data_IF_170243940076
#
_entry.id   IF_170243940076
#
_cell.length_a   1.000
_cell.length_b   1.000
_cell.length_c   1.000
_cell.angle_alpha   90.00
_cell.angle_beta   90.00
_cell.angle_gamma   90.00
#
_symmetry.space_group_name_H-M   'P 1'
#
loop_
_entity.id
_entity.type
_entity.pdbx_description
1 polymer ?
#
# COMPACT_ATOMS: atom_id res chain seq x y z
N UNK A 1 38.85 7.02 58.37
CA UNK A 1 38.77 8.52 58.36
C UNK A 1 38.87 8.67 56.29
N UNK A 2 37.54 8.95 55.63
CA UNK A 2 37.19 9.50 54.15
C UNK A 2 37.88 10.59 54.00
N UNK A 3 38.48 10.29 52.47
CA UNK A 3 38.66 11.10 51.98
C UNK A 3 37.76 11.99 51.17
N UNK A 4 37.75 13.47 51.19
CA UNK A 4 37.03 14.43 50.34
C UNK A 4 37.08 14.36 48.67
N UNK A 5 35.52 14.26 48.27
CA UNK A 5 35.30 14.34 47.11
C UNK A 5 34.99 15.96 45.95
N UNK A 6 36.26 15.82 45.38
CA UNK A 6 36.47 17.21 44.39
C UNK A 6 34.86 17.90 44.12
N UNK A 7 35.28 19.10 44.55
CA UNK A 7 34.12 19.82 43.96
C UNK A 7 34.28 20.38 42.02
N UNK A 8 33.21 20.63 41.93
CA UNK A 8 33.34 20.90 40.41
C UNK A 8 33.42 22.45 39.75
N UNK A 9 34.34 22.21 39.20
CA UNK A 9 34.86 23.63 37.89
C UNK A 9 33.69 24.44 37.21
N UNK A 10 33.23 25.71 37.11
CA UNK A 10 32.54 26.69 36.35
C UNK A 10 32.50 26.55 35.18
N UNK A 11 31.90 26.68 34.15
CA UNK A 11 32.07 26.76 32.85
C UNK A 11 32.64 27.98 32.11
N UNK A 12 33.61 28.66 31.36
CA UNK A 12 33.30 29.43 30.44
C UNK A 12 32.91 30.14 30.16
N UNK A 13 32.97 31.90 30.27
CA UNK A 13 31.66 32.66 29.66
C UNK A 13 31.96 33.00 28.59
N UNK A 14 30.70 32.93 27.69
CA UNK A 14 30.44 33.18 26.34
C UNK A 14 30.81 34.85 26.23
N UNK A 15 31.71 34.79 25.27
CA UNK A 15 31.64 36.00 24.48
C UNK A 15 30.85 36.85 23.34
N UNK A 16 29.77 38.06 23.46
CA UNK A 16 29.15 38.04 22.62
C UNK A 16 30.06 39.03 21.51
N UNK A 17 29.95 38.48 20.15
CA UNK A 17 30.51 39.19 19.06
C UNK A 17 28.94 40.06 18.14
N UNK A 18 29.28 41.45 18.70
CA UNK A 18 28.51 42.18 17.86
C UNK A 18 28.47 42.31 16.07
N UNK A 19 27.55 42.14 15.71
CA UNK A 19 27.33 42.73 14.08
C UNK A 19 27.24 43.64 13.66
N UNK A 20 28.24 44.62 12.87
CA UNK A 20 27.90 45.66 12.50
C UNK A 20 27.59 45.39 11.37
N UNK A 21 26.19 45.81 11.11
CA UNK A 21 24.98 45.97 9.84
C UNK A 21 26.11 46.84 8.59
N UNK A 22 26.28 46.52 7.49
CA UNK A 22 26.07 47.26 6.29
C UNK A 22 24.70 47.45 5.55
N UNK A 23 24.33 48.77 5.48
CA UNK A 23 23.21 49.20 4.53
C UNK A 23 23.68 48.83 3.14
N UNK A 24 22.88 48.75 1.94
CA UNK A 24 23.28 48.74 0.67
C UNK A 24 22.05 49.95 0.15
N UNK A 25 22.52 50.77 -0.38
CA UNK A 25 21.35 51.28 -0.96
C UNK A 25 21.38 51.16 -2.40
N UNK A 26 20.11 51.32 -2.70
CA UNK A 26 19.33 51.50 -4.33
C UNK A 26 19.72 52.91 -4.29
N UNK A 27 19.97 52.82 -5.58
CA UNK A 27 20.13 54.18 -6.97
C UNK A 27 19.50 53.35 -7.61
N UNK A 28 17.89 54.60 -8.25
CA UNK A 28 16.87 54.77 -8.98
C UNK A 28 17.75 55.34 -9.90
N UNK A 29 18.08 55.38 -11.65
CA UNK A 29 18.37 56.16 -12.58
C UNK A 29 16.68 55.86 -13.24
N UNK A 30 15.98 56.74 -13.77
CA UNK A 30 15.43 56.90 -14.81
C UNK A 30 16.37 57.88 -15.91
N UNK A 31 15.97 57.71 -17.19
CA UNK A 31 16.20 58.61 -18.17
C UNK A 31 15.29 58.05 -19.16
N UNK A 32 15.11 59.17 -20.06
CA UNK A 32 13.39 59.24 -20.56
C UNK A 32 13.86 59.25 -22.61
N UNK A 33 12.53 59.35 -22.69
CA UNK A 33 12.06 59.38 -24.00
C UNK A 33 12.87 60.17 -25.18
N UNK A 34 13.13 59.74 -26.39
CA UNK A 34 12.62 60.21 -27.39
C UNK A 34 12.37 59.23 -28.91
N UNK A 35 11.50 59.81 -29.40
CA UNK A 35 10.65 58.69 -30.62
C UNK A 35 11.50 59.19 -31.80
N UNK A 36 11.03 58.03 -32.73
CA UNK A 36 11.31 58.90 -34.42
C UNK A 36 9.82 57.45 -35.07
N UNK A 37 9.22 58.50 -35.11
CA UNK A 37 8.19 57.36 -36.40
C UNK A 37 9.36 57.11 -37.65
N UNK A 38 9.59 55.79 -37.83
CA UNK A 38 9.70 54.97 -39.22
C UNK A 38 8.46 53.95 -39.81
N UNK A 39 8.07 54.41 -40.69
CA UNK A 39 7.10 53.55 -41.53
C UNK A 39 7.66 52.75 -42.14
N UNK A 40 8.20 50.96 -41.77
CA UNK A 40 7.95 50.65 -42.74
C UNK A 40 6.92 49.53 -43.02
N UNK A 41 6.74 49.32 -44.16
CA UNK A 41 5.08 48.24 -44.58
C UNK A 41 6.42 47.13 -44.99
N UNK A 42 5.55 45.99 -43.82
CA UNK A 42 5.91 44.86 -44.36
C UNK A 42 5.14 43.99 -44.80
N UNK A 43 5.37 43.31 -46.25
CA UNK A 43 4.67 42.39 -46.74
C UNK A 43 4.11 41.21 -46.00
N UNK A 44 2.62 41.01 -45.76
CA UNK A 44 2.44 40.09 -45.41
C UNK A 44 2.62 38.75 -46.01
N UNK A 45 3.94 37.87 -45.80
CA UNK A 45 4.12 36.52 -45.82
C UNK A 45 3.22 35.44 -44.88
N UNK A 46 2.29 34.66 -45.21
CA UNK A 46 1.44 34.04 -44.79
C UNK A 46 2.51 32.53 -44.83
N UNK A 47 3.01 32.53 -43.56
CA UNK A 47 3.31 31.36 -43.53
C UNK A 47 2.52 30.13 -42.53
N UNK A 48 2.14 29.18 -43.59
CA UNK A 48 1.10 28.29 -42.95
C UNK A 48 1.57 28.05 -41.69
N UNK A 49 0.93 27.98 -40.47
CA UNK A 49 0.98 27.61 -39.37
C UNK A 49 0.73 25.84 -39.09
N UNK A 50 1.56 24.97 -39.30
CA UNK A 50 1.77 23.57 -39.02
C UNK A 50 1.02 23.38 -37.47
N UNK A 51 -0.15 22.91 -37.73
CA UNK A 51 -0.65 22.83 -36.78
C UNK A 51 -0.08 22.03 -35.54
N UNK A 52 0.74 22.00 -34.21
CA UNK A 52 1.10 21.33 -33.72
C UNK A 52 -0.30 21.29 -32.68
N UNK A 53 -1.28 19.50 -33.11
CA UNK A 53 -2.06 19.06 -32.26
C UNK A 53 -1.46 19.05 -30.77
N UNK A 54 -2.24 19.42 -29.93
CA UNK A 54 -2.25 19.49 -28.27
C UNK A 54 -1.35 17.92 -28.27
N UNK A 55 -0.30 17.70 -27.54
CA UNK A 55 -0.35 16.20 -26.96
C UNK A 55 -1.21 15.80 -25.67
N UNK A 56 -1.80 14.87 -26.00
CA UNK A 56 -2.25 14.81 -24.88
C UNK A 56 -1.56 14.35 -24.02
N UNK A 57 -1.29 14.43 -22.86
CA UNK A 57 -0.60 13.41 -21.74
C UNK A 57 -1.03 12.37 -21.81
N UNK A 58 -0.09 11.59 -22.17
CA UNK A 58 0.02 10.03 -22.38
C UNK A 58 -0.78 9.76 -20.71
N UNK A 59 -1.85 9.11 -20.96
CA UNK A 59 -2.57 8.60 -19.69
C UNK A 59 -1.78 7.70 -18.93
N UNK A 60 -1.46 8.16 -18.08
CA UNK A 60 -0.50 7.32 -16.75
C UNK A 60 -0.50 5.75 -17.19
N UNK A 61 0.34 4.98 -17.37
CA UNK A 61 0.39 3.73 -17.40
C UNK A 61 -0.66 2.93 -16.03
N UNK A 62 -1.66 1.88 -16.36
CA UNK A 62 -2.12 1.68 -14.99
C UNK A 62 -1.55 0.65 -14.44
N UNK A 63 -1.03 0.93 -13.40
CA UNK A 63 -0.47 -0.33 -12.34
C UNK A 63 -1.24 -1.53 -12.31
N UNK A 64 -0.18 -2.84 -12.48
CA UNK A 64 -0.88 -3.94 -12.18
C UNK A 64 -1.84 -4.41 -11.35
N UNK A 65 -2.73 -4.92 -10.96
CA UNK A 65 -3.42 -5.71 -9.63
C UNK A 65 -2.92 -6.83 -9.14
N UNK A 66 -2.45 -6.77 -8.05
CA UNK A 66 -1.81 -8.31 -6.93
C UNK A 66 -2.84 -8.84 -6.61
N UNK A 67 -2.61 -9.93 -6.25
CA UNK A 67 -3.21 -10.57 -4.87
C UNK A 67 -3.28 -10.13 -3.72
N UNK A 68 -1.69 -10.17 -3.74
CA UNK A 68 -1.05 -10.39 -2.25
C UNK A 68 0.70 -9.49 -2.50
N UNK A 69 0.58 -8.16 -1.62
CA UNK A 69 2.13 -7.97 -1.86
C UNK A 69 2.61 -8.05 -0.30
N UNK A 70 4.02 -8.54 -0.46
CA UNK A 70 4.69 -8.62 0.83
C UNK A 70 5.69 -7.18 0.96
N UNK A 71 5.65 -6.54 1.66
CA UNK A 71 6.88 -5.34 2.41
C UNK A 71 8.15 -5.89 3.08
N UNK A 72 9.25 -6.22 3.02
CA UNK A 72 10.05 -6.17 3.60
C UNK A 72 10.96 -4.76 3.98
N UNK A 73 10.78 -4.47 5.57
CA UNK A 73 11.54 -2.97 5.31
C UNK A 73 12.59 -4.06 6.70
N UNK A 74 13.92 -3.60 5.88
CA UNK A 74 15.19 -3.19 6.87
C UNK A 74 15.69 -2.07 7.10
N UNK A 75 16.82 -2.13 7.71
CA UNK A 75 17.75 -1.25 9.11
C UNK A 75 18.74 -0.78 8.21
N UNK A 76 18.81 1.01 8.46
CA UNK A 76 20.52 1.50 8.52
C UNK A 76 21.51 0.98 7.66
N UNK A 77 21.22 0.36 6.50
CA UNK A 77 22.28 0.25 5.54
C UNK A 77 22.12 1.41 4.06
N UNK A 78 23.79 1.83 3.70
CA UNK A 78 23.45 2.11 2.20
C UNK A 78 23.15 1.10 1.22
N UNK A 79 22.92 1.83 0.29
CA UNK A 79 22.42 0.62 -0.88
C UNK A 79 24.05 0.49 -1.43
N UNK A 80 24.70 0.67 -1.11
CA UNK A 80 26.05 -0.03 -1.99
C UNK A 80 26.95 -1.24 -0.90
N UNK A 81 26.03 -1.52 0.61
CA UNK A 81 26.48 -1.93 1.44
C UNK A 81 25.40 -3.55 1.43
N UNK A 82 24.68 -2.99 0.61
CA UNK A 82 23.63 -4.29 -0.17
C UNK A 82 23.65 -4.67 -1.55
N UNK A 83 23.31 -3.51 -2.48
CA UNK A 83 23.51 -3.53 -3.49
C UNK A 83 25.35 -3.70 -4.14
N UNK A 84 25.65 -5.52 -4.36
CA UNK A 84 26.83 -5.23 -5.22
C UNK A 84 27.72 -5.60 -4.08
N UNK A 85 26.95 -5.89 -2.84
CA UNK A 85 27.94 -6.62 -1.78
C UNK A 85 28.02 -8.02 -1.72
N UNK A 86 29.18 -8.40 -1.73
CA UNK A 86 29.36 -10.08 -1.52
C UNK A 86 28.84 -10.64 0.16
N UNK A 87 28.63 -10.02 0.61
CA UNK A 87 27.70 -10.03 2.43
C UNK A 87 25.89 -9.98 1.95
N UNK A 88 25.66 -10.17 0.94
CA UNK A 88 24.40 -9.68 0.53
C UNK A 88 23.49 -10.62 -0.90
N UNK A 89 24.51 -12.17 -0.75
CA UNK A 89 24.39 -12.81 -2.12
C UNK A 89 23.24 -13.13 -3.03
N UNK A 90 21.84 -13.34 -1.42
CA UNK A 90 20.50 -13.47 -1.93
C UNK A 90 19.95 -12.61 -2.13
N UNK A 91 19.89 -11.46 -1.50
CA UNK A 91 18.98 -9.85 -1.99
C UNK A 91 19.33 -9.43 -3.40
N UNK A 92 20.89 -9.87 -3.65
CA UNK A 92 21.20 -9.05 -5.38
C UNK A 92 20.76 -10.34 -5.98
N UNK A 93 20.56 -11.25 -5.86
CA UNK A 93 19.22 -12.50 -6.49
C UNK A 93 18.55 -12.17 -6.88
N UNK A 94 18.31 -11.23 -5.88
CA UNK A 94 16.19 -10.69 -6.09
C UNK A 94 16.70 -9.29 -7.57
N UNK A 95 17.44 -8.92 -6.38
CA UNK A 95 17.66 -7.42 -7.09
C UNK A 95 18.10 -7.57 -8.71
N UNK A 96 19.17 -9.06 -9.12
CA UNK A 96 19.11 -8.85 -10.56
C UNK A 96 17.81 -9.94 -11.33
N UNK A 97 17.39 -10.34 -10.68
CA UNK A 97 16.17 -11.36 -10.85
C UNK A 97 14.75 -10.13 -10.94
N UNK A 98 14.96 -9.51 -10.46
CA UNK A 98 13.64 -7.83 -10.24
C UNK A 98 14.17 -6.71 -10.75
N UNK A 99 13.72 -5.65 -10.20
CA UNK A 99 13.66 -4.37 -10.53
C UNK A 99 14.18 -3.93 -9.37
N UNK A 100 15.72 -2.77 -9.58
CA UNK A 100 16.49 -2.51 -8.63
C UNK A 100 16.42 -0.70 -8.43
N UNK A 101 15.71 -0.05 -7.69
CA UNK A 101 15.81 1.17 -7.04
C UNK A 101 16.98 1.94 -7.13
N UNK A 102 17.45 1.83 -8.33
CA UNK A 102 19.13 2.85 -7.86
C UNK A 102 18.96 3.99 -7.20
N UNK A 103 17.92 5.11 -7.85
CA UNK A 103 17.83 6.16 -7.45
C UNK A 103 16.98 6.84 -5.74
N UNK A 104 16.86 5.52 -5.48
CA UNK A 104 15.66 5.62 -3.70
C UNK A 104 16.18 5.64 -3.17
N UNK A 105 16.02 6.78 -2.45
CA UNK A 105 16.35 7.43 -0.88
C UNK A 105 15.61 7.88 0.46
N UNK A 106 16.13 7.07 1.35
CA UNK A 106 15.25 7.76 2.21
C UNK A 106 14.82 9.45 2.26
N UNK A 107 13.95 9.84 3.49
CA UNK A 107 13.77 11.02 3.82
C UNK A 107 14.32 11.74 4.96
N UNK A 108 14.52 11.27 5.98
CA UNK A 108 14.96 11.81 7.41
C UNK A 108 16.16 10.52 7.96
N UNK A 109 16.69 10.95 9.09
CA UNK A 109 17.23 10.34 10.34
C UNK A 109 16.43 10.96 11.74
N UNK A 110 16.37 9.96 12.42
CA UNK A 110 16.69 8.60 12.78
C UNK A 110 15.12 7.59 12.23
N UNK A 111 15.08 6.39 12.19
CA UNK A 111 14.48 4.77 11.76
C UNK A 111 12.95 5.99 11.44
N UNK A 112 12.73 6.22 12.92
CA UNK A 112 11.04 5.87 13.05
C UNK A 112 10.03 6.97 12.08
N UNK A 113 10.52 8.11 12.21
CA UNK A 113 9.88 8.97 11.31
C UNK A 113 10.06 9.04 9.85
N UNK A 114 10.46 7.64 9.34
CA UNK A 114 10.83 7.32 7.98
C UNK A 114 10.11 6.02 8.29
N UNK A 115 9.71 5.23 8.91
CA UNK A 115 8.29 4.38 8.74
C UNK A 115 7.34 5.30 8.92
N UNK A 116 6.91 6.33 9.60
CA UNK A 116 5.61 6.77 9.64
C UNK A 116 5.54 7.66 8.28
N UNK A 117 6.55 7.71 7.57
CA UNK A 117 6.60 8.85 6.31
C UNK A 117 5.91 7.70 4.98
N UNK A 118 6.63 6.28 5.35
CA UNK A 118 6.14 5.10 4.45
C UNK A 118 4.47 5.00 4.73
N UNK A 119 3.78 4.84 5.57
CA UNK A 119 3.32 4.59 6.52
C UNK A 119 1.74 5.46 6.50
N UNK A 120 2.17 7.11 6.65
CA UNK A 120 1.09 8.09 6.66
C UNK A 120 1.36 9.32 5.34
N UNK A 121 2.56 9.16 4.78
CA UNK A 121 2.87 9.53 4.32
C UNK A 121 3.46 11.31 5.08
N UNK A 122 3.55 11.55 6.07
CA UNK A 122 4.25 12.10 6.97
C UNK A 122 5.05 11.83 8.17
N UNK A 123 5.40 12.47 9.02
CA UNK A 123 6.05 11.83 10.48
C UNK A 123 5.39 11.58 11.58
N UNK A 124 4.14 12.71 11.09
CA UNK A 124 2.72 13.26 12.46
C UNK A 124 3.41 13.36 13.48
N UNK A 125 4.44 14.18 13.45
CA UNK A 125 4.78 14.90 15.07
C UNK A 125 6.38 14.14 15.36
N UNK A 126 6.72 12.63 14.86
CA UNK A 126 7.79 12.20 15.34
C UNK A 126 8.78 12.48 15.06
N UNK A 127 9.65 12.94 15.58
CA UNK A 127 11.17 12.93 14.86
C UNK A 127 12.60 12.89 15.90
N UNK A 128 12.23 11.68 16.51
CA UNK A 128 13.23 10.52 16.96
C UNK A 128 12.73 9.35 17.39
N UNK A 129 13.55 8.32 17.84
CA UNK A 129 12.78 6.98 17.74
C UNK A 129 12.70 6.71 19.38
N UNK A 130 12.18 7.56 19.85
CA UNK A 130 11.32 7.25 21.61
C UNK A 130 10.49 6.20 21.16
N UNK A 131 9.71 5.98 22.17
CA UNK A 131 8.57 4.85 21.87
C UNK A 131 7.32 5.78 22.01
N UNK A 132 6.38 5.95 21.05
CA UNK A 132 5.39 6.93 21.12
C UNK A 132 3.91 6.12 21.57
N UNK A 133 2.67 6.56 22.21
CA UNK A 133 1.85 6.74 22.67
C UNK A 133 0.91 6.03 21.54
N UNK A 134 0.49 4.63 21.70
CA UNK A 134 -0.25 3.82 20.90
C UNK A 134 -1.35 4.15 20.82
N UNK A 135 -2.04 4.52 19.84
CA UNK A 135 -3.56 4.78 19.44
C UNK A 135 -3.62 5.89 20.06
N UNK A 136 -2.63 6.75 19.82
CA UNK A 136 -3.06 8.44 19.58
C UNK A 136 -3.62 9.31 18.59
N UNK A 137 -2.68 8.80 17.15
CA UNK A 137 -3.12 9.68 15.74
C UNK A 137 -4.66 8.73 15.43
N UNK A 138 -4.57 9.93 14.39
CA UNK A 138 -5.97 9.53 13.60
C UNK A 138 -5.78 10.13 12.18
N UNK A 139 -4.44 10.32 11.72
CA UNK A 139 -4.61 10.90 10.68
C UNK A 139 -4.93 9.78 9.13
N UNK A 140 -5.21 10.46 8.29
CA UNK A 140 -4.82 8.91 7.22
C UNK A 140 -3.74 8.30 7.09
N UNK A 141 -3.46 6.94 6.63
CA UNK A 141 -3.01 6.07 6.60
C UNK A 141 -3.23 5.23 5.78
N UNK A 142 -2.40 4.09 5.43
CA UNK A 142 -2.10 3.27 4.40
C UNK A 142 -3.31 2.35 5.02
N UNK A 143 -2.84 1.70 6.31
CA UNK A 143 -3.82 0.83 6.90
C UNK A 143 -5.07 0.80 6.89
N UNK A 144 -5.62 2.06 7.34
CA UNK A 144 -7.23 2.92 6.95
C UNK A 144 -7.73 2.84 5.21
N UNK A 145 -6.64 3.32 5.01
CA UNK A 145 -6.97 3.71 3.42
C UNK A 145 -7.52 2.30 2.93
N UNK A 146 -6.84 0.97 2.90
CA UNK A 146 -7.06 0.03 2.63
C UNK A 146 -8.20 -1.09 3.50
N UNK A 147 -8.61 -0.79 4.88
CA UNK A 147 -9.45 -1.30 4.87
C UNK A 147 -10.88 -0.60 4.60
N UNK A 148 -10.79 1.44 4.55
CA UNK A 148 -11.88 1.47 3.70
C UNK A 148 -12.20 1.30 2.18
N UNK A 149 -10.87 0.69 1.46
CA UNK A 149 -11.22 0.11 0.10
C UNK A 149 -11.24 -1.07 0.44
N UNK A 150 -11.89 -1.80 1.01
CA UNK A 150 -12.46 -3.60 1.38
C UNK A 150 -11.50 -4.48 0.99
N UNK A 151 -10.04 -3.55 1.43
CA UNK A 151 -7.93 -4.59 1.04
C UNK A 151 -7.94 -5.12 2.98
N UNK A 152 -7.60 -5.99 2.41
CA UNK A 152 -7.05 -6.49 3.90
C UNK A 152 -5.89 -6.08 4.28
N UNK A 153 -5.47 -6.15 5.64
CA UNK A 153 -4.19 -5.68 5.68
C UNK A 153 -3.48 -6.32 7.24
N UNK A 154 -2.41 -6.44 7.05
CA UNK A 154 -1.43 -7.14 8.44
C UNK A 154 -0.23 -6.84 7.81
N UNK A 155 0.55 -6.96 9.17
CA UNK A 155 1.80 -6.72 9.63
C UNK A 155 2.06 -8.17 10.66
N UNK A 156 3.65 -8.35 10.05
CA UNK A 156 4.20 -9.49 10.75
C UNK A 156 5.85 -9.53 11.36
N UNK A 157 5.48 -9.31 12.64
CA UNK A 157 6.62 -8.65 13.01
C UNK A 157 7.27 -9.82 14.28
N UNK A 158 8.94 -9.71 14.14
CA UNK A 158 9.56 -10.68 14.28
C UNK A 158 9.83 -10.19 16.21
N UNK A 159 9.40 -10.89 16.61
CA UNK A 159 10.02 -11.13 18.63
C UNK A 159 8.51 -9.68 19.00
N UNK A 160 7.90 -9.80 18.09
CA UNK A 160 6.56 -9.27 19.21
C UNK A 160 5.65 -10.09 19.85
N UNK A 161 6.06 -9.74 20.87
CA UNK A 161 5.16 -10.57 22.47
C UNK A 161 3.81 -11.19 21.96
N UNK A 162 2.92 -11.17 21.44
CA UNK A 162 1.61 -11.13 21.23
C UNK A 162 1.01 -10.46 20.03
N UNK A 163 -0.16 -11.16 19.30
CA UNK A 163 -1.24 -10.42 18.24
C UNK A 163 -1.72 -8.63 18.77
N UNK A 164 -1.34 -7.62 17.98
CA UNK A 164 -1.72 -6.53 18.87
C UNK A 164 -1.34 -5.91 19.58
N UNK A 165 0.24 -6.46 20.32
CA UNK A 165 0.85 -5.74 21.64
C UNK A 165 1.67 -4.65 21.01
N UNK A 166 1.06 -3.71 22.03
CA UNK A 166 1.87 -2.14 21.90
C UNK A 166 3.09 -2.46 22.57
N UNK A 167 4.26 -3.13 22.97
CA UNK A 167 5.02 -2.98 23.75
C UNK A 167 5.95 -2.01 23.05
N UNK A 168 6.68 -1.17 23.61
CA UNK A 168 7.92 -0.34 23.42
C UNK A 168 9.20 -1.10 22.82
N UNK A 169 9.27 -2.06 23.50
CA UNK A 169 10.39 -3.53 23.63
C UNK A 169 10.35 -4.65 23.76
N UNK A 170 10.85 -5.30 22.71
CA UNK A 170 10.62 -6.81 23.76
C UNK A 170 11.90 -7.88 22.89
N UNK A 171 12.82 -8.29 23.66
CA UNK A 171 13.76 -8.60 22.94
C UNK A 171 14.46 -7.67 22.30
N UNK A 172 14.48 -8.65 20.50
CA UNK A 172 14.94 -7.77 19.69
C UNK A 172 13.75 -7.01 18.85
N UNK A 173 12.53 -7.12 19.21
CA UNK A 173 11.53 -5.98 18.57
C UNK A 173 11.58 -4.68 19.12
N UNK A 174 11.25 -3.88 18.19
CA UNK A 174 11.36 -2.35 18.47
C UNK A 174 9.95 -1.98 18.12
N UNK A 175 9.32 -1.07 18.83
CA UNK A 175 7.99 -0.35 18.27
C UNK A 175 8.25 0.94 17.37
N UNK A 176 9.04 1.64 17.50
CA UNK A 176 10.00 2.74 16.53
C UNK A 176 9.36 1.84 15.10
N UNK A 177 9.57 1.08 14.90
CA UNK A 177 9.40 0.07 12.95
C UNK A 177 8.14 0.17 12.99
N UNK A 178 7.46 0.55 14.42
CA UNK A 178 5.86 -0.66 13.46
C UNK A 178 4.50 0.61 13.98
N UNK A 179 5.29 1.76 13.06
CA UNK A 179 4.05 3.20 13.00
C UNK A 179 2.40 2.82 12.82
N UNK A 180 1.93 1.61 12.46
CA UNK A 180 0.42 1.13 12.91
C UNK A 180 -0.29 1.19 14.03
N UNK A 181 1.09 0.89 14.96
CA UNK A 181 0.17 0.69 16.77
C UNK A 181 -0.01 2.00 17.01
N UNK A 182 0.03 3.47 16.37
CA UNK A 182 -0.33 4.56 16.63
C UNK A 182 -1.21 4.98 16.18
N UNK A 183 -1.80 4.54 15.65
CA UNK A 183 -3.13 5.17 14.63
C UNK A 183 -4.70 4.02 15.15
N UNK A 184 -5.69 5.42 15.92
CA UNK A 184 -6.91 4.70 16.40
C UNK A 184 -7.67 4.09 15.12
N UNK A 185 -7.33 4.57 13.97
CA UNK A 185 -7.91 3.75 12.53
C UNK A 185 -7.81 2.80 12.17
N UNK A 186 -6.65 1.77 12.58
CA UNK A 186 -6.26 0.76 12.86
C UNK A 186 -5.91 0.27 13.58
N UNK A 187 -6.83 -1.02 13.33
CA UNK A 187 -7.00 -2.28 14.54
C UNK A 187 -6.17 -2.93 15.19
N UNK A 188 -5.40 -3.14 16.05
CA UNK A 188 -4.59 -3.50 16.72
C UNK A 188 -4.22 -4.85 16.23
N UNK A 189 -5.00 -5.64 15.87
CA UNK A 189 -5.01 -7.11 15.84
C UNK A 189 -4.63 -7.35 14.14
N UNK A 190 -4.24 -5.93 13.26
CA UNK A 190 -3.56 -6.41 12.02
C UNK A 190 -2.62 -6.29 12.33
N UNK A 191 -1.43 -6.18 13.70
CA UNK A 191 0.21 -6.32 13.89
C UNK A 191 -0.33 -7.82 14.02
N UNK A 192 0.52 -8.66 13.79
CA UNK A 192 0.88 -10.66 14.03
C UNK A 192 2.08 -10.71 14.59
N UNK A 193 2.31 -11.61 15.42
CA UNK A 193 3.72 -12.23 15.20
C UNK A 193 3.95 -12.84 13.84
N UNK A 194 5.55 -13.09 14.11
CA UNK A 194 6.31 -13.46 13.00
C UNK A 194 5.65 -15.17 12.51
N UNK A 195 5.49 -16.04 13.74
CA UNK A 195 5.09 -17.23 13.87
C UNK A 195 3.40 -17.31 12.94
N UNK A 196 3.18 -16.07 12.78
CA UNK A 196 1.57 -16.10 12.23
C UNK A 196 1.62 -15.94 10.59
N UNK A 197 3.09 -15.55 10.68
CA UNK A 197 3.37 -15.39 9.16
C UNK A 197 2.51 -16.99 8.11
N UNK A 198 2.00 -16.73 7.07
CA UNK A 198 1.56 -18.29 6.61
C UNK A 198 2.44 -18.50 5.45
N UNK A 199 3.78 -19.29 6.10
CA UNK A 199 4.83 -19.93 5.55
C UNK A 199 4.49 -21.06 4.46
N UNK A 200 3.20 -21.73 4.63
CA UNK A 200 2.70 -22.84 4.00
C UNK A 200 1.65 -22.94 2.87
N UNK A 201 1.20 -21.24 3.51
CA UNK A 201 -0.27 -21.40 2.34
C UNK A 201 -0.18 -19.88 1.92
N UNK A 202 0.39 -19.06 0.92
CA UNK A 202 0.68 -17.70 0.87
C UNK A 202 -0.65 -17.30 0.25
N UNK A 203 -1.57 -18.10 -0.20
CA UNK A 203 -2.84 -17.73 -0.68
C UNK A 203 -3.29 -17.61 0.24
N UNK A 204 -3.10 -17.37 1.71
CA UNK A 204 -4.07 -17.18 2.92
C UNK A 204 -3.31 -15.62 3.31
N UNK A 205 -2.20 -15.02 2.19
CA UNK A 205 -1.70 -13.39 3.15
C UNK A 205 -2.80 -12.17 2.98
N UNK A 206 -3.16 -11.61 3.66
CA UNK A 206 -3.57 -10.16 3.38
C UNK A 206 -3.34 -9.63 1.60
N UNK A 207 -4.13 -8.57 1.16
CA UNK A 207 -3.83 -7.73 -0.09
C UNK A 207 -2.52 -7.34 0.21
N UNK A 208 -2.14 -6.51 1.61
CA UNK A 208 -0.80 -6.06 1.90
C UNK A 208 -0.38 -6.68 3.03
N UNK A 209 0.76 -6.74 3.13
CA UNK A 209 1.39 -7.15 4.61
C UNK A 209 3.21 -6.81 4.33
N UNK A 210 2.97 -6.06 5.67
CA UNK A 210 4.23 -5.81 6.06
C UNK A 210 5.12 -6.40 6.78
N UNK A 211 6.56 -6.90 6.68
CA UNK A 211 7.14 -7.51 7.32
C UNK A 211 8.31 -7.36 7.86
N UNK A 212 8.39 -6.76 9.44
CA UNK A 212 9.47 -6.54 9.82
C UNK A 212 10.51 -7.51 10.58
N UNK A 213 11.74 -7.61 10.79
CA UNK A 213 12.56 -8.77 10.90
C UNK A 213 12.51 -7.84 12.71
N UNK A 214 13.58 -8.36 13.12
CA UNK A 214 13.70 -8.01 14.91
C UNK A 214 15.37 -7.45 14.52
N UNK A 215 15.79 -6.32 15.22
CA UNK A 215 16.55 -5.43 15.06
C UNK A 215 18.12 -6.32 14.73
N UNK A 216 18.32 -7.54 14.89
CA UNK A 216 19.35 -8.50 14.21
C UNK A 216 19.45 -8.89 12.70
N UNK A 217 17.77 -9.23 12.83
CA UNK A 217 17.50 -9.62 11.19
C UNK A 217 17.13 -8.74 10.43
N UNK A 218 17.00 -7.05 10.57
CA UNK A 218 16.91 -6.13 9.62
C UNK A 218 17.74 -5.96 9.47
N UNK A 219 19.32 -6.11 10.04
CA UNK A 219 20.53 -5.47 9.67
C UNK A 219 20.92 -4.27 10.84
N UNK A 220 20.19 -3.98 11.62
CA UNK A 220 20.49 -3.22 12.29
C UNK A 220 21.32 -2.67 13.76
N UNK A 221 21.57 -4.05 13.84
CA UNK A 221 22.19 -4.44 15.01
C UNK A 221 23.22 -5.56 14.97
N UNK A 222 22.57 -6.24 14.00
CA UNK A 222 23.88 -7.27 13.19
C UNK A 222 24.33 -7.04 12.08
N UNK A 223 24.91 -8.05 11.45
CA UNK A 223 25.28 -7.95 9.99
C UNK A 223 24.44 -7.75 8.61
N UNK A 224 25.19 -7.20 7.59
CA UNK A 224 24.40 -7.82 6.48
C UNK A 224 23.81 -8.56 6.15
N UNK A 225 25.15 -9.74 6.57
CA UNK A 225 25.45 -11.15 6.03
C UNK A 225 24.44 -11.86 6.85
N UNK A 226 23.89 -11.49 7.97
CA UNK A 226 22.58 -11.91 9.19
C UNK A 226 21.38 -11.62 8.16
N UNK A 227 21.39 -10.49 8.10
CA UNK A 227 19.93 -9.97 7.34
C UNK A 227 19.56 -10.61 5.67
N UNK A 228 20.81 -11.16 5.33
CA UNK A 228 20.35 -11.74 3.92
C UNK A 228 20.26 -13.06 4.29
N UNK A 229 21.06 -13.59 5.21
CA UNK A 229 20.43 -15.19 5.97
C UNK A 229 18.75 -15.44 5.71
N UNK A 230 18.87 -14.66 6.86
CA UNK A 230 17.26 -14.63 7.27
C UNK A 230 16.39 -14.22 6.18
N UNK A 231 16.66 -13.16 5.38
CA UNK A 231 15.53 -13.33 4.21
C UNK A 231 15.60 -14.69 3.37
N UNK A 232 16.71 -14.77 2.98
CA UNK A 232 16.52 -15.87 2.19
C UNK A 232 15.98 -17.41 2.66
N UNK A 233 16.11 -17.28 4.00
CA UNK A 233 15.44 -18.73 4.64
C UNK A 233 13.67 -18.58 5.42
N UNK A 234 13.53 -17.25 5.20
CA UNK A 234 12.09 -16.95 5.78
C UNK A 234 11.29 -16.26 4.35
N UNK A 235 11.86 -15.88 3.62
CA UNK A 235 11.08 -14.83 2.58
C UNK A 235 11.69 -15.64 0.76
N UNK A 236 12.32 -16.53 0.90
CA UNK A 236 12.52 -17.40 -0.42
C UNK A 236 11.54 -17.68 -0.60
N UNK A 237 10.63 -18.93 -0.30
CA UNK A 237 9.98 -19.58 -0.35
C UNK A 237 8.59 -18.34 -1.37
N UNK A 238 8.11 -17.47 -0.22
CA UNK A 238 7.42 -16.12 -0.94
C UNK A 238 7.57 -15.72 -1.87
N UNK A 239 8.84 -15.44 -2.41
CA UNK A 239 9.92 -14.45 -3.26
C UNK A 239 9.36 -15.48 -4.77
N UNK A 240 9.62 -16.47 -4.97
CA UNK A 240 9.34 -17.78 -5.69
C UNK A 240 7.81 -17.79 -6.13
N UNK A 241 6.99 -18.20 -5.18
CA UNK A 241 5.97 -18.08 -5.18
C UNK A 241 4.85 -17.20 -5.80
N UNK A 242 5.73 -15.45 -5.61
CA UNK A 242 4.82 -14.65 -6.13
C UNK A 242 5.24 -14.17 -7.35
N UNK A 243 6.23 -14.90 -8.16
CA UNK A 243 6.08 -14.55 -9.21
C UNK A 243 5.19 -15.37 -10.24
N UNK A 244 4.88 -16.69 -9.83
CA UNK A 244 3.80 -17.53 -10.62
C UNK A 244 2.34 -17.45 -9.68
N UNK A 245 2.20 -16.48 -8.41
CA UNK A 245 0.85 -16.39 -8.45
C UNK A 245 0.32 -14.80 -8.46
N UNK A 246 0.70 -14.13 -9.19
CA UNK A 246 0.06 -12.63 -9.16
C UNK A 246 0.16 -11.81 -7.94
N UNK A 247 1.58 -11.99 -7.18
CA UNK A 247 1.73 -10.99 -5.84
C UNK A 247 3.23 -10.24 -6.45
N UNK A 248 3.47 -9.86 -5.35
CA UNK A 248 4.83 -9.17 -5.70
C UNK A 248 5.39 -9.32 -4.39
N UNK A 249 6.69 -9.16 -4.38
CA UNK A 249 7.48 -8.92 -3.24
C UNK A 249 8.65 -7.79 -3.61
N UNK A 250 8.39 -6.03 -2.38
CA UNK A 250 8.96 -5.71 -2.14
C UNK A 250 10.49 -5.42 -0.92
N UNK A 251 11.20 -5.55 -1.16
CA UNK A 251 12.50 -5.01 -0.17
C UNK A 251 12.55 -3.76 0.08
N UNK A 252 12.87 -3.25 1.12
CA UNK A 252 13.31 -1.39 0.88
C UNK A 252 14.08 -1.40 2.61
N UNK A 253 14.30 -0.29 2.72
CA UNK A 253 15.25 0.36 3.69
C UNK A 253 14.58 1.10 4.51
N UNK A 254 14.47 1.82 5.75
CA UNK A 254 14.72 2.74 6.07
C UNK A 254 15.06 3.65 5.86
N UNK A 255 16.42 3.76 6.17
CA UNK A 255 17.52 4.87 5.93
C UNK A 255 18.74 4.50 5.61
N UNK A 256 19.61 4.98 4.97
CA UNK A 256 21.20 4.46 5.31
C UNK A 256 22.00 4.70 6.84
N UNK A 257 23.01 4.60 7.14
CA UNK A 257 24.22 4.28 8.25
C UNK A 257 24.57 6.06 8.70
N UNK A 258 23.73 7.20 8.29
CA UNK A 258 24.13 8.31 8.42
C UNK A 258 25.49 8.87 7.84
N UNK A 259 26.45 7.80 6.96
CA UNK A 259 27.57 7.87 6.60
C UNK A 259 27.59 8.57 4.97
N UNK A 260 26.35 8.71 4.19
CA UNK A 260 25.93 8.58 3.01
C UNK A 260 25.17 9.40 2.68
N UNK A 261 24.17 9.87 1.37
CA UNK A 261 23.01 10.53 1.09
C UNK A 261 21.85 10.11 1.08
N UNK A 262 21.78 9.56 2.34
CA UNK A 262 20.42 8.69 2.81
C UNK A 262 19.91 7.77 1.54
N UNK A 263 21.01 7.36 0.22
CA UNK A 263 20.38 6.19 -0.53
C UNK A 263 20.33 5.39 -0.21
N UNK A 264 19.43 4.30 -0.20
CA UNK A 264 19.05 2.82 0.00
C UNK A 264 18.45 1.76 -1.14
N UNK A 265 18.26 0.72 -1.03
CA UNK A 265 18.05 -0.19 -1.53
C UNK A 265 16.99 -0.36 -1.65
N UNK A 266 16.20 -0.46 -2.48
CA UNK A 266 14.48 -0.94 -2.66
C UNK A 266 14.49 -2.06 -4.38
N UNK A 267 13.92 -3.03 -4.00
CA UNK A 267 14.01 -3.97 -4.86
C UNK A 267 12.54 -4.41 -4.82
N UNK A 268 11.75 -4.60 -6.12
CA UNK A 268 10.62 -5.43 -6.56
C UNK A 268 10.81 -6.64 -7.47
N UNK A 269 10.29 -7.35 -6.62
CA UNK A 269 10.36 -8.67 -7.33
C UNK A 269 8.99 -9.67 -7.09
N UNK A 270 8.70 -10.16 -8.56
CA UNK A 270 7.35 -10.79 -8.09
C UNK A 270 6.82 -11.13 -9.78
N UNK A 271 5.24 -11.43 -9.88
CA UNK A 271 4.81 -10.89 -11.04
C UNK A 271 4.70 -9.59 -11.88
N UNK A 272 4.56 -9.21 -13.12
CA UNK A 272 4.56 -8.53 -13.99
C UNK A 272 5.86 -7.47 -13.21
N UNK A 273 6.72 -7.83 -12.84
CA UNK A 273 7.84 -7.20 -12.64
C UNK A 273 8.93 -7.18 -13.30
N UNK A 274 9.39 -6.24 -14.18
CA UNK A 274 10.80 -6.23 -15.36
C UNK A 274 11.99 -5.84 -15.12
N UNK A 275 12.76 -7.00 -14.28
CA UNK A 275 13.99 -7.04 -14.11
C UNK A 275 14.75 -5.99 -14.55
N UNK A 276 15.87 -5.10 -13.66
CA UNK A 276 16.58 -3.78 -14.72
C UNK A 276 16.70 -3.03 -13.18
N UNK A 277 17.55 -2.04 -13.65
CA UNK A 277 18.37 -0.90 -12.62
C UNK A 277 17.35 0.60 -13.33
N UNK A 278 16.76 0.97 -12.09
CA UNK A 278 15.53 2.20 -12.25
C UNK A 278 16.57 3.22 -11.75
N UNK A 279 16.68 4.37 -12.17
CA UNK A 279 17.49 5.31 -11.79
C UNK A 279 16.47 7.21 -11.21
N UNK A 280 15.46 6.44 -11.67
CA UNK A 280 14.60 7.52 -11.10
C UNK A 280 14.43 8.25 -9.46
N UNK A 281 14.24 9.13 -9.18
CA UNK A 281 14.63 9.32 -8.18
C UNK A 281 13.44 9.36 -7.20
N UNK A 282 13.62 8.23 -6.33
CA UNK A 282 12.28 8.02 -5.26
C UNK A 282 12.20 8.25 -4.01
N UNK A 283 11.71 8.14 -3.25
CA UNK A 283 11.61 7.92 -1.65
C UNK A 283 10.44 7.19 -1.15
N UNK A 284 10.07 7.13 0.46
CA UNK A 284 9.20 6.56 0.83
C UNK A 284 7.66 6.77 0.27
N UNK A 285 7.71 8.31 0.22
CA UNK A 285 6.49 8.72 -0.59
C UNK A 285 6.12 7.88 -1.37
N UNK A 286 6.97 7.80 -2.74
CA UNK A 286 6.48 7.04 -3.64
C UNK A 286 6.36 5.59 -3.42
N UNK A 287 6.72 5.10 -2.69
CA UNK A 287 6.42 3.60 -2.05
C UNK A 287 4.97 3.73 -1.90
N UNK A 288 4.72 4.47 -0.73
CA UNK A 288 3.25 5.15 -0.04
C UNK A 288 2.27 5.19 -1.34
N UNK A 289 2.26 5.96 -2.52
CA UNK A 289 1.60 5.97 -3.28
C UNK A 289 1.51 4.83 -3.78
N UNK A 290 2.62 4.50 -4.03
CA UNK A 290 2.45 2.58 -5.32
C UNK A 290 1.72 2.06 -4.21
N UNK A 291 1.55 1.46 -3.41
CA UNK A 291 0.81 0.48 -2.11
C UNK A 291 -0.79 1.23 -2.41
N UNK A 292 -1.37 2.34 -2.57
CA UNK A 292 -2.27 2.95 -2.70
C UNK A 292 -2.79 2.46 -3.63
N UNK A 293 -2.51 2.90 -5.10
CA UNK A 293 -2.69 2.73 -6.44
C UNK A 293 -2.58 1.52 -7.03
N UNK A 294 -2.02 0.47 -6.46
CA UNK A 294 -2.10 -0.69 -6.55
C UNK A 294 -3.40 -1.56 -6.38
N UNK A 295 -4.17 -0.96 -4.56
CA UNK A 295 -4.77 -1.69 -4.34
C UNK A 295 -6.70 -0.46 -4.66
N UNK A 296 -6.12 0.64 -5.22
CA UNK A 296 -7.31 1.47 -5.67
C UNK A 296 -7.81 2.03 -4.48
N UNK A 297 -6.78 2.61 -3.54
CA UNK A 297 -7.47 3.42 -2.43
C UNK A 297 -8.06 4.87 -3.51
N UNK A 298 -9.37 5.34 -2.19
CA UNK A 298 -10.03 6.71 -3.12
C UNK A 298 -8.82 7.72 -2.79
N UNK A 299 -8.02 8.05 -1.76
CA UNK A 299 -7.34 8.65 -1.37
C UNK A 299 -5.76 8.72 -1.12
N UNK A 300 -4.99 9.63 -1.08
CA UNK A 300 -3.63 9.20 -0.89
C UNK A 300 -2.85 9.78 0.74
N UNK A 301 -2.30 9.54 1.58
CA UNK A 301 -2.10 9.90 2.54
C UNK A 301 -1.23 10.71 2.73
N UNK A 302 -1.11 11.83 3.27
CA UNK A 302 -0.34 12.58 3.63
C UNK A 302 0.46 13.65 2.09
N UNK A 303 1.79 13.10 1.97
CA UNK A 303 2.96 13.57 0.51
C UNK A 303 2.39 12.70 -0.36
N UNK A 304 2.13 11.08 0.12
CA UNK A 304 1.78 10.35 -1.09
C UNK A 304 0.83 10.73 -2.03
N UNK A 305 0.05 11.85 -1.86
CA UNK A 305 -0.78 12.03 -2.73
C UNK A 305 0.26 13.80 -3.68
N UNK A 306 1.07 14.01 -3.52
CA UNK A 306 2.15 14.76 -4.28
C UNK A 306 2.75 14.11 -5.23
N UNK A 307 3.22 13.39 -5.21
CA UNK A 307 4.08 12.26 -6.03
C UNK A 307 3.30 11.22 -6.39
N UNK A 308 3.96 10.77 -7.84
CA UNK A 308 3.66 9.85 -8.57
C UNK A 308 4.13 8.35 -8.16
N UNK A 309 3.61 7.37 -8.42
CA UNK A 309 3.97 6.04 -7.65
C UNK A 309 5.31 5.42 -8.64
N UNK A 310 5.46 4.76 -8.18
CA UNK A 310 6.65 3.76 -9.26
C UNK A 310 6.26 2.99 -9.85
N UNK A 311 5.78 3.30 -11.22
CA UNK A 311 5.26 2.50 -11.90
C UNK A 311 5.91 1.62 -13.35
N UNK A 312 7.65 2.14 -13.55
CA UNK A 312 8.53 1.47 -14.70
C UNK A 312 8.77 0.57 -14.49
N UNK A 313 8.66 0.07 -13.61
CA UNK A 313 9.67 -1.15 -13.01
C UNK A 313 8.19 -2.61 -13.34
N UNK A 314 7.14 -1.83 -13.69
CA UNK A 314 6.12 -2.74 -14.19
C UNK A 314 6.35 -3.40 -15.63
N UNK A 315 5.88 -4.65 -15.94
CA UNK A 315 4.91 -4.89 -17.10
C UNK A 315 4.36 -3.88 -17.64
N UNK A 316 4.46 -3.19 -19.03
CA UNK A 316 2.93 -2.48 -19.48
C UNK A 316 1.58 -3.28 -19.38
N UNK A 317 1.00 -2.81 -18.55
CA UNK A 317 -0.35 -3.55 -18.38
C UNK A 317 -1.39 -2.99 -19.99
N UNK A 318 -0.88 -3.54 -20.99
CA UNK A 318 -2.13 -3.58 -21.70
C UNK A 318 -2.68 -3.94 -21.06
N UNK A 319 -4.18 -3.18 -21.42
CA UNK A 319 -5.00 -4.05 -20.64
C UNK A 319 -5.94 -5.22 -21.56
N UNK A 320 -5.78 -6.34 -21.39
CA UNK A 320 -5.82 -7.57 -22.13
C UNK A 320 -7.16 -7.21 -22.41
N UNK A 321 -7.38 -7.34 -23.91
CA UNK A 321 -8.23 -6.69 -24.64
C UNK A 321 -9.57 -7.35 -24.05
N UNK A 322 -10.16 -7.11 -23.16
CA UNK A 322 -11.56 -8.15 -23.09
C UNK A 322 -11.93 -8.97 -24.21
N UNK A 323 -11.83 -9.74 -24.24
CA UNK A 323 -12.38 -10.79 -25.14
C UNK A 323 -13.54 -10.02 -26.18
N UNK A 324 -13.13 -9.52 -26.83
CA UNK A 324 -14.32 -9.11 -27.56
C UNK A 324 -15.04 -10.24 -28.10
N UNK A 325 -16.61 -10.54 -27.87
CA UNK A 325 -17.54 -11.49 -28.33
C UNK A 325 -17.27 -12.10 -29.65
N UNK A 326 -16.44 -13.25 -29.89
CA UNK A 326 -16.23 -13.46 -31.04
C UNK A 326 -17.49 -13.60 -31.89
N UNK A 327 -17.69 -13.09 -32.74
CA UNK A 327 -19.39 -12.95 -33.20
C UNK A 327 -20.17 -14.48 -33.31
N UNK A 328 -20.68 -14.61 -32.73
CA UNK A 328 -21.06 -16.27 -33.13
C UNK A 328 -22.02 -16.67 -34.67
N UNK A 329 -21.18 -17.09 -35.03
CA UNK A 329 -21.39 -17.62 -36.29
C UNK A 329 -22.96 -17.60 -36.37
N UNK A 330 -23.35 -17.14 -37.27
CA UNK A 330 -24.77 -16.89 -37.52
C UNK A 330 -25.52 -18.26 -38.03
N UNK A 331 -26.14 -19.14 -37.07
CA UNK A 331 -26.70 -20.51 -37.35
C UNK A 331 -27.52 -20.30 -38.33
N UNK A 332 -26.91 -21.18 -39.34
CA UNK A 332 -27.63 -21.32 -41.03
C UNK A 332 -29.33 -22.06 -40.38
N UNK A 333 -30.29 -21.34 -41.06
CA UNK A 333 -31.68 -21.93 -40.62
C UNK A 333 -32.34 -23.19 -40.54
N UNK A 334 -32.23 -24.14 -39.70
CA UNK A 334 -32.54 -25.24 -40.19
C UNK A 334 -34.17 -25.06 -39.76
N UNK A 335 -34.85 -25.61 -40.84
CA UNK A 335 -36.92 -25.53 -40.86
C UNK A 335 -37.28 -26.16 -39.03
N UNK A 336 -37.86 -25.96 -38.49
CA UNK A 336 -38.57 -25.37 -37.07
C UNK A 336 -39.39 -26.54 -37.28
N UNK A 337 -39.50 -27.22 -35.87
CA UNK A 337 -40.60 -28.00 -35.66
C UNK A 337 -41.73 -26.71 -34.79
N UNK A 338 -42.96 -26.49 -35.35
CA UNK A 338 -43.65 -25.77 -33.99
C UNK A 338 -43.77 -26.00 -33.10
N UNK A 339 -43.21 -25.18 -32.00
CA UNK A 339 -43.36 -24.91 -30.42
C UNK A 339 -45.00 -24.87 -30.29
N UNK A 340 -45.15 -26.14 -28.95
CA UNK A 340 -46.71 -25.67 -28.23
C UNK A 340 -46.34 -24.63 -27.13
N UNK A 341 -47.16 -23.23 -26.97
CA UNK A 341 -46.66 -22.41 -25.96
C UNK A 341 -46.42 -22.46 -24.59
N UNK A 342 -45.37 -22.88 -24.16
CA UNK A 342 -44.72 -22.84 -23.00
C UNK A 342 -45.06 -21.53 -22.17
N UNK A 343 -45.94 -21.10 -21.50
CA UNK A 343 -46.06 -20.00 -20.57
C UNK A 343 -44.83 -19.20 -20.44
N UNK A 344 -44.26 -17.95 -21.11
CA UNK A 344 -43.31 -17.29 -20.35
C UNK A 344 -43.28 -16.71 -19.09
N UNK A 345 -42.66 -17.33 -18.06
CA UNK A 345 -42.86 -15.78 -17.11
C UNK A 345 -42.28 -14.88 -17.37
N UNK A 346 -42.81 -13.74 -17.27
CA UNK A 346 -42.40 -12.36 -17.10
C UNK A 346 -41.18 -12.11 -16.47
N UNK A 347 -39.82 -11.62 -16.79
CA UNK A 347 -38.77 -11.88 -15.52
C UNK A 347 -39.82 -10.84 -14.49
N UNK A 348 -39.69 -10.98 -13.36
CA UNK A 348 -39.98 -9.75 -12.22
C UNK A 348 -38.96 -9.43 -10.88
N UNK A 349 -39.73 -7.87 -10.96
CA UNK A 349 -38.74 -7.17 -10.26
C UNK A 349 -37.66 -8.29 -9.54
N UNK A 350 -36.59 -8.25 -9.63
CA UNK A 350 -35.30 -8.76 -8.81
C UNK A 350 -35.86 -7.77 -7.34
N UNK A 351 -35.80 -8.81 -6.09
CA UNK A 351 -35.78 -8.37 -4.92
C UNK A 351 -34.88 -9.48 -3.84
N UNK A 352 -34.29 -8.70 -3.24
CA UNK A 352 -33.56 -9.26 -1.86
C UNK A 352 -34.08 -9.11 -1.11
N UNK A 353 -34.60 -10.74 -0.20
CA UNK A 353 -35.27 -10.95 1.01
C UNK A 353 -33.91 -9.98 2.07
N UNK A 354 -34.70 -8.97 3.13
CA UNK A 354 -34.00 -8.74 4.08
C UNK A 354 -33.66 -9.81 5.10
N UNK A 355 -33.11 -10.80 5.62
CA UNK A 355 -32.75 -11.42 6.62
C UNK A 355 -33.16 -11.30 8.01
N UNK A 356 -33.58 -9.75 8.28
CA UNK A 356 -33.25 -9.53 9.97
C UNK A 356 -32.25 -9.39 10.47
N UNK A 357 -32.36 -9.25 12.12
CA UNK A 357 -31.25 -9.51 12.86
C UNK A 357 -31.06 -10.87 13.05
N UNK A 358 -29.20 -10.67 12.31
CA UNK A 358 -28.65 -12.39 13.02
C UNK A 358 -27.93 -12.18 14.07
N UNK A 359 -27.99 -13.58 14.50
CA UNK A 359 -26.83 -13.46 15.80
C UNK A 359 -26.25 -14.99 15.33
N UNK A 360 -24.58 -14.97 15.81
CA UNK A 360 -23.59 -15.83 15.98
C UNK A 360 -22.91 -15.72 16.95
N UNK A 361 -22.22 -16.97 17.21
CA UNK A 361 -21.15 -17.05 18.45
C UNK A 361 -19.54 -17.08 17.75
N UNK A 362 -18.80 -16.52 18.40
CA UNK A 362 -17.36 -16.34 18.23
C UNK A 362 -17.16 -17.54 17.91
N UNK A 363 -16.12 -17.50 17.01
CA UNK A 363 -15.35 -18.85 16.59
C UNK A 363 -15.91 -20.30 16.48
N UNK A 364 -17.46 -20.13 16.42
CA UNK A 364 -18.82 -21.00 16.04
C UNK A 364 -19.06 -21.07 14.71
N UNK A 365 -19.26 -22.31 13.88
CA UNK A 365 -19.94 -22.45 12.87
C UNK A 365 -21.19 -21.42 12.79
N UNK A 366 -20.97 -20.39 12.32
CA UNK A 366 -22.45 -19.34 11.36
C UNK A 366 -22.88 -19.43 9.91
N UNK A 367 -23.82 -19.68 9.80
CA UNK A 367 -24.38 -19.56 8.81
C UNK A 367 -25.89 -18.53 8.59
N UNK A 368 -25.61 -18.11 7.65
CA UNK A 368 -27.10 -17.12 7.00
C UNK A 368 -27.04 -17.06 5.28
N UNK A 369 -28.40 -17.29 4.72
CA UNK A 369 -28.61 -17.61 3.92
C UNK A 369 -29.31 -16.10 3.30
N UNK A 370 -29.04 -15.72 2.28
CA UNK A 370 -29.43 -14.79 1.36
C UNK A 370 -30.60 -15.08 0.69
N UNK A 371 -31.89 -14.83 0.35
CA UNK A 371 -32.80 -14.59 -0.91
C UNK A 371 -33.04 -14.24 -1.69
N UNK A 372 -33.39 -14.62 -3.04
CA UNK A 372 -33.58 -13.08 -3.98
C UNK A 372 -34.42 -14.21 -5.16
N UNK A 373 -35.45 -13.18 -5.20
CA UNK A 373 -36.97 -13.43 -5.79
C UNK A 373 -36.56 -12.60 -7.52
N UNK A 374 -37.57 -12.91 -8.57
CA UNK A 374 -37.36 -12.64 -9.65
C UNK A 374 -36.04 -12.23 -10.47
N UNK A 375 -35.86 -11.00 -11.10
CA UNK A 375 -34.44 -11.04 -12.02
C UNK A 375 -34.45 -11.81 -12.77
N UNK A 376 -33.43 -12.04 -13.69
CA UNK A 376 -32.91 -12.76 -14.81
C UNK A 376 -31.67 -13.45 -13.98
N UNK A 377 -31.70 -14.69 -14.41
CA UNK A 377 -30.43 -15.73 -13.50
C UNK A 377 -29.17 -15.41 -15.31
N UNK A 378 -28.16 -15.55 -14.37
CA UNK A 378 -27.70 -16.34 -13.41
C UNK A 378 -27.83 -15.09 -12.30
N UNK A 379 -28.15 -15.29 -10.69
CA UNK A 379 -27.78 -14.41 -9.73
C UNK A 379 -27.03 -14.46 -9.30
N UNK A 380 -26.17 -13.35 -8.94
CA UNK A 380 -24.97 -13.58 -8.01
C UNK A 380 -25.03 -12.76 -6.67
N UNK A 381 -24.19 -13.32 -5.79
CA UNK A 381 -24.47 -12.58 -4.26
C UNK A 381 -23.08 -11.74 -3.82
N UNK A 382 -23.11 -11.00 -3.18
CA UNK A 382 -22.33 -10.32 -2.24
C UNK A 382 -22.61 -10.00 -0.93
N UNK A 383 -21.68 -9.54 -0.10
CA UNK A 383 -21.73 -9.15 1.13
C UNK A 383 -20.29 -8.06 1.57
N UNK A 384 -20.98 -6.88 2.11
CA UNK A 384 -20.22 -6.04 2.48
C UNK A 384 -20.17 -6.01 4.12
N UNK A 385 -19.31 -5.97 5.23
CA UNK A 385 -19.70 -5.53 6.38
C UNK A 385 -19.05 -7.11 7.31
N UNK A 386 -19.05 -8.18 6.65
CA UNK A 386 -19.07 -9.45 7.18
C UNK A 386 -17.79 -9.29 8.48
N UNK A 387 -17.77 -9.84 9.41
CA UNK A 387 -16.48 -9.97 10.47
C UNK A 387 -15.84 -10.99 10.45
N UNK A 388 -14.84 -10.86 10.35
CA UNK A 388 -13.66 -11.97 9.77
C UNK A 388 -14.31 -13.51 9.78
N UNK A 389 -13.57 -14.04 9.21
CA UNK A 389 -13.94 -15.81 9.28
C UNK A 389 -15.21 -16.12 8.86
N UNK A 390 -15.82 -14.69 8.31
CA UNK A 390 -17.44 -15.60 7.29
C UNK A 390 -17.05 -15.08 5.93
N UNK A 391 -17.50 -15.51 4.91
CA UNK A 391 -17.72 -15.25 3.59
C UNK A 391 -19.36 -15.88 2.95
N UNK A 392 -19.33 -15.14 2.05
CA UNK A 392 -20.58 -15.42 1.49
C UNK A 392 -20.14 -15.80 0.26
N UNK A 393 -20.57 -17.20 -0.52
CA UNK A 393 -20.21 -17.98 -1.73
C UNK A 393 -21.50 -17.04 -2.84
N UNK A 394 -21.26 -16.63 -3.89
CA UNK A 394 -21.58 -15.41 -5.41
C UNK A 394 -22.39 -15.88 -5.78
N UNK A 395 -22.73 -17.65 -6.15
CA UNK A 395 -23.24 -18.24 -6.98
C UNK A 395 -25.17 -18.90 -6.02
N UNK A 396 -24.71 -18.87 -4.76
CA UNK A 396 -25.85 -19.41 -3.74
C UNK A 396 -26.01 -18.38 -2.85
N UNK A 397 -25.44 -17.55 -2.09
CA UNK A 397 -25.94 -16.34 -1.32
C UNK A 397 -25.60 -17.14 -0.04
N UNK A 398 -25.25 -17.90 0.30
CA UNK A 398 -25.00 -18.55 1.53
C UNK A 398 -23.84 -17.70 1.89
N UNK A 399 -24.13 -16.91 3.40
CA UNK A 399 -22.87 -16.24 3.99
C UNK A 399 -22.62 -17.77 5.25
N UNK A 400 -21.34 -18.13 4.93
CA UNK A 400 -20.61 -18.99 6.21
C UNK A 400 -19.62 -18.80 6.85
N UNK A 401 -18.86 -19.73 7.60
CA UNK A 401 -18.02 -19.51 8.42
C UNK A 401 -17.62 -19.29 9.80
N UNK A 402 -16.54 -18.92 10.55
CA UNK A 402 -16.71 -18.92 12.12
C UNK A 402 -15.90 -17.63 12.56
N UNK A 403 -16.86 -16.66 12.71
CA UNK A 403 -16.82 -15.21 12.96
C UNK A 403 -15.94 -15.00 14.20
N UNK A 404 -15.11 -13.83 13.73
CA UNK A 404 -13.55 -13.60 14.58
C UNK A 404 -13.96 -12.29 14.77
N UNK A 405 -14.38 -11.92 16.34
CA UNK A 405 -14.71 -10.75 17.26
C UNK A 405 -16.26 -10.66 17.36
N UNK A 406 -16.78 -9.67 18.50
CA UNK A 406 -18.03 -9.71 19.12
C UNK A 406 -18.52 -8.34 19.07
N UNK A 407 -19.72 -8.43 19.31
CA UNK A 407 -20.29 -6.91 18.82
C UNK A 407 -21.55 -6.95 17.98
N UNK A 408 -22.16 -6.23 17.95
CA UNK A 408 -23.22 -5.54 16.59
C UNK A 408 -22.59 -5.15 15.46
N UNK A 409 -22.33 -5.46 14.11
CA UNK A 409 -22.08 -4.68 13.00
C UNK A 409 -23.11 -4.92 11.98
N UNK A 410 -23.16 -3.64 11.32
CA UNK A 410 -24.23 -3.67 10.13
C UNK A 410 -23.76 -4.54 9.00
N UNK A 411 -24.38 -5.20 8.19
CA UNK A 411 -24.16 -6.20 7.09
C UNK A 411 -24.53 -5.72 5.98
N UNK A 412 -24.33 -5.14 4.75
CA UNK A 412 -24.81 -4.84 3.68
C UNK A 412 -24.55 -6.09 2.04
N UNK A 413 -25.78 -6.49 2.15
CA UNK A 413 -26.17 -7.75 1.07
C UNK A 413 -26.59 -7.28 -0.22
N UNK A 414 -26.03 -7.68 -1.20
CA UNK A 414 -26.03 -7.23 -2.65
C UNK A 414 -26.59 -8.37 -3.56
N UNK A 415 -27.71 -8.26 -4.20
CA UNK A 415 -27.41 -9.63 -5.26
C UNK A 415 -28.06 -8.92 -6.79
N UNK A 416 -27.11 -9.28 -8.02
CA UNK A 416 -26.90 -8.62 -9.13
C UNK A 416 -27.46 -9.69 -9.77
N UNK A 417 -28.26 -9.55 -11.03
CA UNK A 417 -28.46 -10.46 -12.40
C UNK A 417 -28.15 -10.42 -13.29
N UNK A 418 -28.15 -10.95 -13.94
CA UNK A 418 -27.57 -11.67 -15.01
C UNK A 418 -27.68 -9.84 -16.03
N UNK A 419 -28.39 -9.34 -15.86
CA UNK A 419 -29.03 -7.88 -17.20
C UNK A 419 -28.11 -6.52 -16.99
N UNK A 420 -27.39 -7.18 -15.24
CA UNK A 420 -27.01 -6.04 -14.11
C UNK A 420 -27.68 -5.29 -13.12
N UNK A 421 -28.95 -5.60 -12.96
CA UNK A 421 -29.68 -4.97 -12.16
C UNK A 421 -29.49 -5.56 -10.86
N UNK A 422 -29.15 -4.49 -9.62
CA UNK A 422 -28.40 -4.87 -8.63
C UNK A 422 -29.53 -4.32 -7.64
N UNK A 423 -30.01 -4.60 -6.40
CA UNK A 423 -30.81 -4.60 -5.20
C UNK A 423 -30.02 -4.85 -3.76
N UNK A 424 -30.11 -4.18 -2.83
CA UNK A 424 -29.30 -3.98 -1.22
C UNK A 424 -30.37 -4.42 -0.38
N UNK A 425 -29.89 -5.23 0.66
CA UNK A 425 -30.55 -5.14 1.96
C UNK A 425 -29.59 -5.51 3.25
N UNK A 426 -29.88 -4.33 4.32
CA UNK A 426 -29.15 -4.32 4.85
C UNK A 426 -29.67 -4.90 6.29
N UNK A 427 -28.40 -5.71 7.09
CA UNK A 427 -29.07 -6.08 8.42
C UNK A 427 -27.98 -6.17 9.58
N UNK A 428 -28.32 -6.25 11.09
CA UNK A 428 -27.68 -6.17 11.82
C UNK A 428 -27.40 -7.73 11.53
N UNK A 429 -25.93 -8.26 12.11
CA UNK A 429 -25.02 -9.64 12.88
C UNK A 429 -24.43 -9.32 14.05
N UNK A 430 -25.07 -9.64 14.96
CA UNK A 430 -24.81 -9.56 16.09
C UNK A 430 -23.88 -10.95 16.38
N UNK A 431 -22.15 -10.76 17.16
CA UNK A 431 -21.60 -11.87 17.08
C UNK A 431 -21.58 -11.79 18.66
N UNK A 432 -21.67 -12.51 19.67
CA UNK A 432 -22.08 -12.84 20.73
C UNK A 432 -20.32 -13.73 21.46
N UNK A 433 -19.87 -13.59 22.74
CA UNK A 433 -18.90 -14.60 23.26
C UNK A 433 -19.19 -15.87 23.52
N UNK A 434 -20.19 -16.21 23.64
CA UNK A 434 -20.95 -17.45 24.38
C UNK A 434 -22.53 -17.39 23.87
#
# INVERSE_FOLDING_TARGET
MPTPSPTPTPPPRAVARTRRGARRSAIVAALGALGLLGAFTVANSQAAESGSTPMTPAAAAALPTYDHVVVVVYENKQYGEIIGSANAPYINQLANGGASLTGMKALTHPSQPNYFNLFSGATQGITGDSCYTPQSMTAPNLGQELIAAGKTFATYNEDLPAEGSTACTNGQYAQKHNPWFAFKNVPLNTGKTWAQFPQNNFAALPDLSFVIPNQCNDMHSCSVATGDTWTKNNIDAYAQWAKANNSLLVLTWDEDNYLGSNQIATVFYGADVKAGKYTTAFNHHHLLRTFEDLFGTASHAGNAANVQPVSEVFADSTPTPTPTPTPTPTPTPTPTPTPTPTPTATPGDLKLANPGPQTCKFNQSCTIQLTATGGTSPLRYAATGLPWGLTVDAATGRISGKPWGSGTIQITATVTDSTGATVTAAFPLTVNWF
#
